data_IF_629709280681
#
_entry.id   IF_629709280681
#
_cell.length_a   1.000
_cell.length_b   1.000
_cell.length_c   1.000
_cell.angle_alpha   90.00
_cell.angle_beta   90.00
_cell.angle_gamma   90.00
#
_symmetry.space_group_name_H-M   'P 1'
#
loop_
_entity.id
_entity.type
_entity.pdbx_description
1 polymer ?
#
# COMPACT_ATOMS: atom_id res chain seq x y z
N UNK A 1 -0.99 5.50 -10.81
CA UNK A 1 -0.06 4.09 -9.85
C UNK A 1 -0.79 3.35 -9.83
N UNK A 2 -0.14 2.43 -9.38
CA UNK A 2 -0.64 1.03 -8.86
C UNK A 2 0.84 0.69 -8.30
N UNK A 3 0.34 0.29 -6.60
CA UNK A 3 1.28 -0.40 -5.99
C UNK A 3 1.11 -1.53 -5.23
N UNK A 4 1.67 -2.67 -5.52
CA UNK A 4 1.43 -3.64 -5.02
C UNK A 4 2.82 -4.20 -3.75
N UNK A 5 2.16 -4.60 -2.86
CA UNK A 5 2.61 -5.38 -1.13
C UNK A 5 2.29 -6.18 -0.65
N UNK A 6 3.39 -6.86 -0.61
CA UNK A 6 3.14 -8.13 0.36
C UNK A 6 2.57 -8.36 1.59
N UNK A 7 1.61 -8.95 1.92
CA UNK A 7 0.95 -8.67 2.99
C UNK A 7 1.41 -9.36 4.60
N UNK A 8 1.86 -10.65 4.14
CA UNK A 8 2.59 -11.41 4.98
C UNK A 8 3.76 -10.63 5.77
N UNK A 9 4.81 -9.54 5.16
CA UNK A 9 5.89 -9.17 5.94
C UNK A 9 5.68 -7.48 6.51
N UNK A 10 4.16 -7.04 6.73
CA UNK A 10 4.07 -6.12 7.16
C UNK A 10 2.66 -6.27 8.32
N UNK A 11 2.38 -5.95 9.20
CA UNK A 11 1.71 -5.69 9.83
C UNK A 11 0.68 -4.32 9.98
N UNK A 12 -0.50 -4.15 10.49
CA UNK A 12 -1.06 -2.58 10.29
C UNK A 12 -0.48 -1.57 10.46
N UNK A 13 0.42 -1.31 11.68
CA UNK A 13 1.44 -0.34 11.81
C UNK A 13 1.96 0.07 10.98
N UNK A 14 2.97 -1.18 10.26
CA UNK A 14 3.63 -1.26 8.81
C UNK A 14 3.22 -0.21 7.94
N UNK A 15 1.68 -1.18 7.43
CA UNK A 15 1.51 -0.51 6.72
C UNK A 15 0.76 1.08 6.44
N UNK A 16 0.23 1.42 7.71
CA UNK A 16 -0.05 2.80 7.73
C UNK A 16 1.59 4.11 7.84
N UNK A 17 2.46 3.31 8.09
CA UNK A 17 3.85 4.17 7.92
C UNK A 17 4.29 4.18 6.45
N UNK A 18 3.88 2.90 6.02
CA UNK A 18 4.37 2.79 4.45
C UNK A 18 3.82 3.65 3.19
N UNK A 19 2.41 3.38 4.17
CA UNK A 19 1.30 4.55 2.98
C UNK A 19 1.80 6.01 3.43
N UNK A 20 2.05 6.56 4.53
CA UNK A 20 2.67 7.84 4.87
C UNK A 20 4.08 8.20 3.78
N UNK A 21 4.61 7.22 3.99
CA UNK A 21 5.95 7.52 3.16
C UNK A 21 6.02 7.14 1.56
N UNK A 22 5.11 6.75 0.89
CA UNK A 22 4.68 6.67 -0.61
C UNK A 22 3.87 7.75 -0.42
N UNK A 23 2.94 8.48 0.00
CA UNK A 23 2.37 9.91 -0.41
C UNK A 23 3.51 10.46 0.08
N UNK A 24 4.25 10.83 0.51
CA UNK A 24 5.57 11.69 0.95
C UNK A 24 6.29 11.66 -0.64
N UNK A 25 6.80 10.43 -0.90
CA UNK A 25 7.56 10.29 -2.38
C UNK A 25 7.37 10.31 -3.53
N UNK A 26 6.08 10.16 -3.84
CA UNK A 26 5.47 10.89 -4.99
C UNK A 26 4.92 12.42 -4.42
N UNK A 27 4.67 12.61 -3.44
CA UNK A 27 4.78 14.68 -3.22
C UNK A 27 6.09 14.96 -3.73
N UNK A 28 7.08 14.45 -3.49
CA UNK A 28 8.83 15.32 -3.49
C UNK A 28 8.99 14.91 -4.81
N UNK A 29 8.90 13.41 -5.70
CA UNK A 29 9.21 13.08 -7.41
C UNK A 29 8.77 14.24 -8.22
N UNK A 30 6.83 14.35 -7.99
CA UNK A 30 6.14 14.57 -8.83
C UNK A 30 5.55 16.40 -8.80
N UNK A 31 6.02 16.79 -7.81
CA UNK A 31 5.82 18.69 -7.29
C UNK A 31 4.15 18.33 -8.00
N UNK A 32 3.89 17.84 -7.44
CA UNK A 32 2.18 18.17 -7.40
C UNK A 32 1.54 19.00 -6.56
N UNK A 33 1.02 20.17 -7.02
CA UNK A 33 0.11 21.21 -6.10
C UNK A 33 -1.28 20.18 -6.43
N UNK A 34 -1.87 19.38 -5.30
CA UNK A 34 -2.67 19.24 -5.18
C UNK A 34 -2.85 17.56 -3.80
N UNK A 35 -4.23 17.39 -3.86
CA UNK A 35 -4.40 16.40 -2.57
C UNK A 35 -3.85 14.99 -3.01
N UNK A 36 -2.89 13.87 -2.59
CA UNK A 36 -2.46 13.02 -3.41
C UNK A 36 -3.09 12.05 -2.16
N UNK A 37 -4.15 10.72 -2.94
CA UNK A 37 -5.24 10.02 -1.94
C UNK A 37 -4.47 8.53 -2.24
N UNK A 38 -3.60 8.37 -0.79
CA UNK A 38 -3.13 6.88 -1.09
C UNK A 38 -4.29 5.94 -0.60
N UNK A 39 -4.41 4.39 -1.10
CA UNK A 39 -5.37 3.92 -0.64
C UNK A 39 -4.68 1.75 -0.47
N UNK A 40 -4.83 1.65 0.46
CA UNK A 40 -4.11 0.24 0.55
C UNK A 40 -5.33 -0.88 0.87
N UNK A 41 -4.82 -1.83 0.32
CA UNK A 41 -6.01 -2.91 0.32
C UNK A 41 -5.01 -3.80 1.09
N UNK A 42 -5.46 -4.97 2.22
CA UNK A 42 -4.98 -5.75 2.51
C UNK A 42 -5.69 -7.17 2.30
N UNK A 43 -5.34 -8.03 0.60
CA UNK A 43 -6.04 -9.05 0.92
C UNK A 43 -5.36 -10.59 0.48
N UNK A 44 -6.07 -10.84 0.97
CA UNK A 44 -5.68 -12.73 1.96
C UNK A 44 -5.86 -13.43 0.57
N UNK A 45 -5.81 -14.16 -0.36
CA UNK A 45 -6.41 -15.23 -0.97
C UNK A 45 -5.80 -17.09 -0.84
N UNK A 46 -6.83 -17.75 -0.08
CA UNK A 46 -6.97 -18.88 0.47
C UNK A 46 -7.40 -19.43 -0.30
N UNK A 47 -7.28 -20.70 -1.10
CA UNK A 47 -7.49 -21.58 -2.26
C UNK A 47 -7.37 -22.82 -1.20
N UNK A 48 -8.44 -23.66 -1.32
CA UNK A 48 -8.17 -24.81 -0.84
C UNK A 48 -8.76 -25.89 -1.48
N UNK A 49 -8.56 -27.14 -1.71
CA UNK A 49 -8.83 -28.46 -2.77
C UNK A 49 -9.25 -29.24 -1.85
N UNK A 50 -9.77 -29.90 -1.66
CA UNK A 50 -10.59 -31.13 -1.23
C UNK A 50 -10.63 -32.39 -2.71
N UNK A 51 -9.89 -33.58 -2.46
CA UNK A 51 -10.37 -34.50 -3.27
C UNK A 51 -11.35 -35.46 -2.73
#
# INVERSE_FOLDING_TARGET
MRVFVKPDDLDDAGMFNLARQIAQKIEQELQYPGEIKVTMIREKRIVEYAR
#
